data_IF_043526830604
#
_entry.id   IF_043526830604
#
_cell.length_a   1.000
_cell.length_b   1.000
_cell.length_c   1.000
_cell.angle_alpha   90.00
_cell.angle_beta   90.00
_cell.angle_gamma   90.00
#
_symmetry.space_group_name_H-M   'P 1'
#
loop_
_entity.id
_entity.type
_entity.pdbx_description
1 polymer ?
#
# COMPACT_ATOMS: atom_id res chain seq x y z
N UNK A 1 -16.62 4.15 -4.23
CA UNK A 1 -16.39 5.13 -2.52
C UNK A 1 -16.40 3.56 -1.63
N UNK A 2 -15.30 3.54 -1.00
CA UNK A 2 -15.11 2.35 0.24
C UNK A 2 -15.56 2.89 1.40
N UNK A 3 -16.28 1.52 2.43
CA UNK A 3 -16.53 2.55 3.70
C UNK A 3 -15.82 2.37 4.40
N UNK A 4 -16.04 3.31 5.45
CA UNK A 4 -15.40 3.71 6.61
C UNK A 4 -14.46 2.55 7.51
N UNK A 5 -15.21 1.39 7.51
CA UNK A 5 -14.55 0.53 7.88
C UNK A 5 -13.43 -0.34 7.31
N UNK A 6 -13.55 -0.56 5.90
CA UNK A 6 -12.92 -0.76 5.17
C UNK A 6 -11.59 0.42 4.83
N UNK A 7 -11.82 1.66 5.25
CA UNK A 7 -11.03 2.51 5.28
C UNK A 7 -9.85 1.98 6.58
N UNK A 8 -10.38 1.92 7.61
CA UNK A 8 -9.79 1.47 8.87
C UNK A 8 -8.92 0.49 9.13
N UNK A 9 -9.48 -0.32 8.39
CA UNK A 9 -8.83 -1.70 8.15
C UNK A 9 -7.22 -1.51 6.93
N UNK A 10 -7.86 -1.32 6.15
CA UNK A 10 -6.49 -0.66 5.12
C UNK A 10 -5.63 0.08 5.88
N UNK A 11 -6.20 1.04 7.06
CA UNK A 11 -5.00 2.05 7.57
C UNK A 11 -4.65 1.30 8.40
N UNK A 12 -4.99 0.33 9.33
CA UNK A 12 -4.38 -0.24 10.28
C UNK A 12 -3.27 -1.86 10.08
N UNK A 13 -3.67 -1.74 8.83
CA UNK A 13 -2.31 -3.09 8.23
C UNK A 13 -1.43 -2.28 7.82
N UNK A 14 -1.58 -0.42 6.97
CA UNK A 14 -0.62 -0.04 6.59
C UNK A 14 0.40 0.19 7.91
N UNK A 15 -0.27 1.01 8.91
CA UNK A 15 0.87 1.20 10.15
C UNK A 15 1.38 -0.41 10.58
N UNK A 16 0.86 -1.40 10.13
CA UNK A 16 1.43 -1.99 10.73
C UNK A 16 2.75 -2.63 10.15
N UNK A 17 2.69 -2.54 8.09
CA UNK A 17 3.17 -2.74 7.65
C UNK A 17 4.74 -2.10 7.74
N UNK A 18 4.33 -0.22 7.80
CA UNK A 18 5.20 0.94 8.05
C UNK A 18 6.38 0.50 9.25
N UNK A 19 5.57 0.23 10.26
CA UNK A 19 6.11 -0.53 11.40
C UNK A 19 7.13 -1.46 11.25
N UNK A 20 6.58 -2.50 10.71
CA UNK A 20 7.72 -3.49 10.60
C UNK A 20 8.66 -3.25 9.63
N UNK A 21 8.17 -2.75 8.41
CA UNK A 21 9.69 -1.95 7.75
C UNK A 21 10.69 -1.23 8.61
N UNK A 22 9.91 -0.32 9.29
CA UNK A 22 11.00 0.22 10.52
C UNK A 22 11.77 -0.42 11.15
N UNK A 23 11.18 -1.48 12.03
CA UNK A 23 12.12 -2.35 12.82
C UNK A 23 13.19 -3.26 12.16
N UNK A 24 13.23 -2.73 10.47
CA UNK A 24 14.06 -3.73 10.16
C UNK A 24 15.07 -2.54 9.38
N UNK A 25 14.98 -1.41 9.76
CA UNK A 25 15.88 -0.39 9.36
C UNK A 25 15.28 0.45 7.48
N UNK A 26 14.13 -0.27 7.43
CA UNK A 26 13.93 0.26 6.18
C UNK A 26 12.39 1.45 6.63
N UNK A 27 12.88 2.52 5.72
CA UNK A 27 12.04 3.44 5.50
C UNK A 27 10.90 3.32 4.47
N UNK A 28 9.84 3.87 4.24
CA UNK A 28 9.12 3.79 2.75
C UNK A 28 9.12 5.07 2.30
N UNK A 29 8.97 4.60 0.48
CA UNK A 29 9.88 6.04 0.09
C UNK A 29 8.61 6.99 -0.14
N UNK A 30 9.26 8.31 -0.39
CA UNK A 30 7.54 9.11 -0.64
C UNK A 30 6.62 9.07 -1.82
N UNK A 31 6.99 7.88 -2.97
CA UNK A 31 5.98 7.59 -3.30
C UNK A 31 4.75 6.01 -3.16
N UNK A 32 6.01 5.16 -2.06
CA UNK A 32 4.90 4.58 -1.73
C UNK A 32 3.39 4.90 -1.16
N UNK A 33 4.51 6.27 0.48
CA UNK A 33 3.45 6.94 1.20
C UNK A 33 2.07 7.11 0.47
N UNK A 34 2.32 8.10 -1.04
CA UNK A 34 1.62 8.39 -1.87
C UNK A 34 0.38 7.28 -2.49
N UNK A 35 1.15 6.14 -2.36
CA UNK A 35 0.57 5.41 -3.26
C UNK A 35 -0.55 4.60 -2.31
N UNK A 36 -0.43 4.23 -0.94
CA UNK A 36 -0.66 3.69 0.30
C UNK A 36 -1.77 4.86 0.60
N UNK A 37 -1.77 6.21 0.84
CA UNK A 37 -2.34 7.03 1.13
C UNK A 37 -4.07 7.13 0.07
N UNK A 38 -3.60 6.83 -1.58
CA UNK A 38 -4.57 6.76 -2.24
C UNK A 38 -5.39 5.09 -2.31
N UNK A 39 -4.89 4.17 -1.41
CA UNK A 39 -5.71 3.46 -1.78
C UNK A 39 -6.04 2.72 -0.72
N UNK A 40 -5.63 3.64 0.74
CA UNK A 40 -6.72 3.86 2.04
C UNK A 40 -7.49 4.72 1.70
N UNK A 41 -7.40 5.86 0.92
CA UNK A 41 -8.79 6.79 0.84
C UNK A 41 -9.91 6.15 -0.59
N UNK A 42 -9.67 4.83 -1.05
CA UNK A 42 -10.07 4.13 -2.02
C UNK A 42 -10.75 4.75 -3.21
N UNK A 43 -9.38 5.73 -3.55
CA UNK A 43 -9.10 6.30 -4.78
C UNK A 43 -8.55 5.54 -6.27
N UNK A 44 -7.81 4.69 -5.16
CA UNK A 44 -7.54 3.60 -6.05
C UNK A 44 -8.25 2.17 -5.41
N UNK A 45 -8.73 0.69 -6.63
CA UNK A 45 -8.79 -0.15 -6.25
C UNK A 45 -7.57 -1.19 -5.96
N UNK A 46 -7.61 -2.55 -5.28
CA UNK A 46 -7.04 -3.67 -4.82
C UNK A 46 -6.15 -4.06 -6.42
N UNK A 47 -6.66 -3.87 -7.50
CA UNK A 47 -5.85 -4.28 -8.47
C UNK A 47 -4.65 -3.13 -8.85
N UNK A 48 -5.36 -2.26 -9.11
CA UNK A 48 -4.36 -1.09 -9.30
C UNK A 48 -3.49 -0.77 -8.34
N UNK A 49 -3.12 -0.24 -7.11
CA UNK A 49 -2.40 -0.61 -5.95
C UNK A 49 -1.56 -1.73 -6.19
N UNK A 50 -2.27 -3.45 -6.12
CA UNK A 50 -1.02 -4.23 -6.41
C UNK A 50 -0.15 -3.94 -7.35
N UNK A 51 -0.43 -3.80 -8.87
CA UNK A 51 0.05 -3.46 -9.77
C UNK A 51 1.72 -2.28 -9.60
N UNK A 52 1.21 -1.20 -8.99
CA UNK A 52 1.88 -0.26 -8.83
C UNK A 52 2.69 -0.66 -7.81
N UNK A 53 2.80 -0.94 -6.89
CA UNK A 53 3.46 -1.38 -5.75
C UNK A 53 4.62 -2.37 -5.82
N UNK A 54 4.02 -3.44 -6.76
CA UNK A 54 4.90 -4.10 -7.41
C UNK A 54 5.73 -3.81 -8.42
N UNK A 55 5.50 -2.57 -9.04
CA UNK A 55 6.51 -1.79 -10.06
C UNK A 55 7.52 -1.21 -8.95
N UNK A 56 7.20 -0.53 -8.13
CA UNK A 56 8.13 0.59 -7.02
C UNK A 56 8.67 -0.56 -6.37
N UNK A 57 8.56 -2.19 -6.55
CA UNK A 57 9.31 -3.27 -5.73
C UNK A 57 10.37 -3.74 -7.12
N UNK A 58 10.64 -2.99 -8.18
CA UNK A 58 10.97 -3.39 -9.29
C UNK A 58 11.16 -5.15 -9.75
N UNK A 59 9.44 -5.94 -8.98
CA UNK A 59 9.40 -7.20 -9.43
C UNK A 59 8.12 -6.73 -10.31
N UNK A 60 8.78 -7.85 -11.29
CA UNK A 60 7.26 -7.85 -12.56
C UNK A 60 6.20 -8.96 -11.74
N UNK A 61 4.89 -8.55 -11.64
CA UNK A 61 4.24 -9.51 -11.14
C UNK A 61 3.62 -10.71 -12.08
N UNK A 62 4.14 -12.16 -11.93
CA UNK A 62 3.68 -12.98 -12.87
C UNK A 62 2.37 -12.93 -13.11
N UNK A 63 1.99 -12.74 -14.12
CA UNK A 63 0.23 -12.40 -14.20
C UNK A 63 -0.23 -13.86 -14.84
N UNK A 64 -0.44 -14.52 -14.24
CA UNK A 64 -0.69 -15.91 -14.63
C UNK A 64 -2.36 -16.28 -15.19
#
# INVERSE_FOLDING_TARGET
MITEEERAKRKAAYELAKENSRKRGVELTPETEKLMAQYINGEIGDEAFFIEIWKLLGVTPLVH
#
